data_IF_060405479366
#
_entry.id   IF_060405479366
#
_cell.length_a   1.000
_cell.length_b   1.000
_cell.length_c   1.000
_cell.angle_alpha   90.00
_cell.angle_beta   90.00
_cell.angle_gamma   90.00
#
_symmetry.space_group_name_H-M   'P 1'
#
loop_
_entity.id
_entity.type
_entity.pdbx_description
1 polymer ?
#
# COMPACT_ATOMS: atom_id res chain seq x y z
N UNK A 1 -29.40 3.81 -0.44
CA UNK A 1 -28.12 4.19 0.26
C UNK A 1 -27.36 4.25 -0.75
N UNK A 2 -26.35 4.96 -1.23
CA UNK A 2 -25.31 4.65 -1.76
C UNK A 2 -24.08 5.12 -0.74
N UNK A 3 -23.59 4.24 -0.20
CA UNK A 3 -22.51 4.06 0.84
C UNK A 3 -21.39 4.66 -0.30
N UNK A 4 -21.05 6.04 -0.23
CA UNK A 4 -19.53 6.36 -0.74
C UNK A 4 -18.64 6.44 0.30
N UNK A 5 -17.69 5.04 -0.03
CA UNK A 5 -16.55 4.64 0.74
C UNK A 5 -15.67 5.28 0.44
N UNK A 6 -15.08 6.73 1.49
CA UNK A 6 -14.48 6.97 1.44
C UNK A 6 -12.50 6.76 1.18
N UNK A 7 -12.60 7.04 -0.29
CA UNK A 7 -11.26 6.36 -0.37
C UNK A 7 -10.00 7.30 -0.26
N UNK A 8 -9.89 8.33 0.43
CA UNK A 8 -8.78 9.42 0.58
C UNK A 8 -7.49 8.43 1.57
N UNK A 9 -8.10 7.87 2.17
CA UNK A 9 -7.27 6.64 2.89
C UNK A 9 -7.08 5.54 2.56
N UNK A 10 -7.10 5.48 0.96
CA UNK A 10 -6.49 4.04 0.37
C UNK A 10 -5.37 5.06 -0.82
N UNK A 11 -5.57 6.39 -0.64
CA UNK A 11 -4.34 7.00 -1.28
C UNK A 11 -3.56 7.73 -0.07
N UNK A 12 -3.07 7.21 1.01
CA UNK A 12 -2.09 7.84 2.10
C UNK A 12 -0.62 8.07 1.37
N UNK A 13 -0.09 9.16 0.80
CA UNK A 13 0.79 9.13 0.21
C UNK A 13 2.04 8.55 0.58
N UNK A 14 2.05 8.37 1.89
CA UNK A 14 3.28 7.82 3.17
C UNK A 14 3.30 6.67 2.85
N UNK A 15 2.12 6.08 2.72
CA UNK A 15 2.10 4.75 2.23
C UNK A 15 2.42 4.11 0.81
N UNK A 16 2.27 4.75 0.01
CA UNK A 16 2.08 4.84 -1.41
C UNK A 16 4.04 4.93 -1.78
N UNK A 17 4.75 6.09 -0.80
CA UNK A 17 6.20 6.29 -1.11
C UNK A 17 7.10 5.04 -0.32
N UNK A 18 6.29 4.33 0.89
CA UNK A 18 6.69 3.19 1.17
C UNK A 18 6.56 2.15 -0.16
N UNK A 19 5.88 1.82 -1.09
CA UNK A 19 6.02 0.52 -1.69
C UNK A 19 6.48 0.56 -2.89
N UNK A 20 6.30 2.29 -3.41
CA UNK A 20 7.44 2.69 -4.51
C UNK A 20 8.63 2.29 -3.70
N UNK A 21 9.32 2.69 -2.69
CA UNK A 21 10.65 2.82 -2.19
C UNK A 21 11.13 1.17 -2.35
N UNK A 22 10.06 0.16 -2.09
CA UNK A 22 10.70 -1.29 -1.77
C UNK A 22 10.37 -2.07 -3.55
N UNK A 23 9.85 -1.20 -4.32
CA UNK A 23 9.72 -1.63 -5.59
C UNK A 23 11.05 -1.11 -6.44
N UNK A 24 12.50 -0.36 -5.71
CA UNK A 24 13.59 0.00 -6.13
C UNK A 24 13.58 1.56 -6.66
N UNK A 25 12.50 1.99 -6.35
CA UNK A 25 12.65 3.96 -6.52
C UNK A 25 13.40 4.36 -5.25
N UNK A 26 14.12 5.56 -6.13
CA UNK A 26 14.95 6.41 -4.66
C UNK A 26 13.86 7.30 -4.58
N UNK A 27 14.18 7.78 -3.46
CA UNK A 27 13.88 9.03 -2.85
C UNK A 27 13.58 10.00 -3.67
N UNK A 28 14.37 10.59 -4.41
CA UNK A 28 13.84 12.06 -5.24
C UNK A 28 13.13 11.47 -6.52
N UNK A 29 13.35 10.46 -6.73
CA UNK A 29 12.01 9.83 -7.81
C UNK A 29 10.73 9.85 -7.05
N UNK A 30 10.37 9.09 -6.22
CA UNK A 30 9.17 9.12 -5.27
C UNK A 30 8.53 10.58 -4.84
N UNK A 31 9.53 11.39 -4.75
CA UNK A 31 9.25 12.74 -4.08
C UNK A 31 8.46 13.43 -5.62
N UNK A 32 9.25 13.19 -6.81
CA UNK A 32 8.68 13.67 -7.88
C UNK A 32 7.69 12.90 -8.48
N UNK A 33 7.07 11.81 -8.32
CA UNK A 33 6.40 10.76 -9.04
C UNK A 33 5.01 11.64 -7.82
N UNK A 34 5.01 11.57 -6.31
CA UNK A 34 3.95 11.68 -5.75
C UNK A 34 3.76 13.35 -5.48
N UNK A 35 4.44 14.21 -6.24
CA UNK A 35 4.43 15.77 -6.30
C UNK A 35 4.71 16.37 -4.72
N UNK A 36 5.68 15.51 -4.22
CA UNK A 36 6.21 16.13 -2.94
C UNK A 36 7.24 16.37 -2.71
N UNK A 37 7.45 17.27 -1.47
CA UNK A 37 9.31 17.79 -1.03
C UNK A 37 10.05 16.22 -0.92
N UNK A 38 11.17 15.93 -1.04
CA UNK A 38 12.60 14.95 -1.03
C UNK A 38 12.06 15.18 0.31
N UNK A 39 12.63 16.10 1.42
CA UNK A 39 12.47 15.97 2.90
C UNK A 39 11.36 15.40 3.13
N UNK A 40 10.22 15.45 3.15
CA UNK A 40 9.02 14.42 3.35
C UNK A 40 8.91 12.94 3.38
N UNK A 41 9.48 12.98 2.34
CA UNK A 41 9.93 11.30 1.77
C UNK A 41 10.63 10.96 2.19
N UNK A 42 12.13 11.69 2.85
CA UNK A 42 12.97 10.96 3.35
C UNK A 42 13.01 10.68 4.85
N UNK A 43 11.87 11.97 5.45
CA UNK A 43 11.63 12.03 6.98
C UNK A 43 11.07 10.71 7.16
N UNK A 44 9.75 10.51 6.29
CA UNK A 44 9.34 9.09 6.17
C UNK A 44 9.86 7.49 6.31
N UNK A 45 10.46 7.84 5.63
CA UNK A 45 11.80 6.76 5.12
C UNK A 45 12.35 6.05 6.49
N UNK A 46 12.98 7.87 7.35
CA UNK A 46 13.88 7.36 8.60
C UNK A 46 12.77 7.22 9.61
N UNK A 47 11.51 7.83 9.82
CA UNK A 47 10.89 7.17 10.95
C UNK A 47 10.40 5.77 10.76
N UNK A 48 9.79 5.32 9.30
CA UNK A 48 9.23 3.96 9.55
C UNK A 48 10.31 2.99 8.88
N UNK A 49 11.25 3.16 9.27
CA UNK A 49 13.03 2.31 8.91
C UNK A 49 12.54 1.40 7.86
N UNK A 50 12.02 2.02 6.64
CA UNK A 50 11.86 1.49 5.15
C UNK A 50 12.98 0.76 4.63
N UNK A 51 14.29 0.39 5.42
CA UNK A 51 15.59 0.19 5.21
C UNK A 51 16.07 -1.00 5.55
N UNK A 52 14.66 -1.18 7.06
CA UNK A 52 15.33 -2.18 8.11
C UNK A 52 13.56 -3.44 7.77
N UNK A 53 13.18 -3.00 6.72
CA UNK A 53 11.72 -3.52 6.88
C UNK A 53 12.43 -5.21 6.09
N UNK A 54 12.13 -6.58 6.50
CA UNK A 54 12.49 -7.82 5.78
C UNK A 54 11.38 -8.13 4.50
N UNK A 55 12.35 -8.47 3.46
CA UNK A 55 11.82 -8.80 2.31
C UNK A 55 9.95 -9.48 2.27
N UNK A 56 10.34 -10.71 3.35
CA UNK A 56 8.68 -11.47 3.45
C UNK A 56 7.57 -10.45 4.36
N UNK A 57 8.41 -9.60 5.21
CA UNK A 57 7.52 -8.86 5.99
C UNK A 57 6.17 -8.05 5.15
N UNK A 58 7.40 -7.74 4.00
CA UNK A 58 6.63 -6.22 2.63
C UNK A 58 5.66 -7.22 2.13
N UNK A 59 5.88 -8.89 1.56
CA UNK A 59 4.92 -9.59 1.33
C UNK A 59 4.06 -9.64 2.15
N UNK A 60 3.86 -10.05 3.16
CA UNK A 60 3.19 -10.02 4.22
C UNK A 60 2.28 -8.96 4.50
N UNK A 61 2.79 -7.80 4.43
CA UNK A 61 2.33 -6.76 4.50
C UNK A 61 1.03 -6.32 3.56
N UNK A 62 1.80 -6.72 1.99
CA UNK A 62 0.57 -6.70 0.92
C UNK A 62 -0.17 -7.61 0.99
N UNK A 63 -0.37 -8.70 1.65
CA UNK A 63 -1.02 -9.55 1.18
C UNK A 63 -2.45 -9.14 2.26
N UNK A 64 -2.17 -9.11 3.14
CA UNK A 64 -3.06 -8.46 4.66
C UNK A 64 -3.80 -7.45 3.51
N UNK A 65 -3.15 -5.96 2.88
CA UNK A 65 -4.14 -4.95 2.78
C UNK A 65 -4.53 -5.55 1.82
N UNK A 66 -4.01 -6.33 0.87
CA UNK A 66 -5.02 -6.83 -0.45
C UNK A 66 -5.94 -7.79 0.19
N UNK A 67 -6.31 -8.88 0.99
CA UNK A 67 -7.02 -9.51 1.56
C UNK A 67 -8.17 -8.33 2.48
N UNK A 68 -7.54 -7.86 3.28
CA UNK A 68 -8.89 -6.38 3.59
C UNK A 68 -9.32 -6.21 2.71
N UNK A 69 -8.93 -5.32 1.81
CA UNK A 69 -9.92 -4.57 0.99
C UNK A 69 -11.05 -6.06 0.15
N UNK A 70 -10.42 -6.48 -0.36
CA UNK A 70 -11.43 -7.81 -0.97
C UNK A 70 -12.24 -7.87 0.54
N UNK A 71 -11.94 -8.75 1.31
CA UNK A 71 -13.05 -8.61 2.90
C UNK A 71 -14.13 -7.81 2.73
N UNK A 72 -13.82 -6.18 2.70
CA UNK A 72 -14.40 -4.98 3.17
C UNK A 72 -15.28 -4.87 2.16
N UNK A 73 -15.17 -5.35 1.02
CA UNK A 73 -15.78 -4.93 -0.56
C UNK A 73 -17.53 -5.20 -0.23
N UNK A 74 -18.14 -4.49 -0.71
CA UNK A 74 -19.76 -4.53 -0.36
C UNK A 74 -20.17 -5.44 -1.39
N UNK A 75 -19.93 -5.38 -2.39
CA UNK A 75 -20.60 -6.20 -4.00
C UNK A 75 -19.55 -7.35 -4.26
N UNK A 76 -19.17 -8.29 -3.61
CA UNK A 76 -17.83 -9.35 -4.07
C UNK A 76 -18.51 -10.12 -5.44
N UNK A 77 -17.34 -10.19 -6.19
CA UNK A 77 -17.50 -10.98 -7.61
C UNK A 77 -17.00 -12.07 -7.65
N UNK A 78 -17.32 -13.32 -8.11
CA UNK A 78 -16.79 -14.33 -8.41
C UNK A 78 -15.52 -14.40 -8.65
N UNK A 79 -14.73 -13.60 -9.11
CA UNK A 79 -13.20 -13.58 -9.11
C UNK A 79 -12.31 -12.81 -7.76
N UNK A 80 -13.39 -12.29 -6.71
CA UNK A 80 -12.96 -11.54 -5.73
C UNK A 80 -12.97 -12.57 -4.78
N UNK A 81 -13.82 -13.48 -4.92
CA UNK A 81 -14.35 -14.74 -4.23
C UNK A 81 -12.86 -15.69 -4.68
N UNK A 82 -12.22 -16.10 -5.86
CA UNK A 82 -11.73 -16.68 -6.20
C UNK A 82 -9.76 -16.62 -5.42
N UNK A 83 -9.65 -14.79 -5.72
CA UNK A 83 -8.46 -14.11 -5.17
C UNK A 83 -8.90 -14.20 -3.79
N UNK A 84 -9.60 -14.66 -3.04
CA UNK A 84 -9.50 -14.75 -1.78
C UNK A 84 -9.17 -15.88 -0.84
N UNK A 85 -9.45 -16.81 -2.16
CA UNK A 85 -9.12 -18.31 -1.98
C UNK A 85 -7.46 -18.50 -2.21
N UNK A 86 -7.44 -17.84 -3.34
CA UNK A 86 -5.86 -18.38 -3.36
C UNK A 86 -4.71 -17.47 -2.48
N UNK A 87 -5.21 -16.25 -2.21
CA UNK A 87 -4.67 -15.43 -0.90
C UNK A 87 -4.51 -16.06 0.35
N UNK A 88 -5.50 -16.91 0.42
CA UNK A 88 -5.81 -17.58 2.04
C UNK A 88 -5.06 -19.02 2.04
N UNK A 89 -3.90 -19.10 1.22
CA UNK A 89 -3.28 -20.38 1.06
C UNK A 89 -2.22 -20.83 1.81
#
# INVERSE_FOLDING_TARGET
>A
MTITTDTTLLHDPRRQAALLYWQGFSVPQIAAMLQMKRPTVQSWKQRDGWDSVAPISRVEMSLEARLTQLIIKPQKTGGDFKEIDLLGR
#
